data_IF_960652157016
#
_entry.id   IF_960652157016
#
_cell.length_a   1.000
_cell.length_b   1.000
_cell.length_c   1.000
_cell.angle_alpha   90.00
_cell.angle_beta   90.00
_cell.angle_gamma   90.00
#
_symmetry.space_group_name_H-M   'P 1'
#
loop_
_entity.id
_entity.type
_entity.pdbx_description
1 polymer ?
#
# COMPACT_ATOMS: atom_id res chain seq x y z
N UNK A 1 -11.61 -13.68 -17.18
CA UNK A 1 -11.65 -12.13 -16.77
C UNK A 1 -12.34 -11.83 -15.39
N UNK A 2 -10.99 -11.67 -14.14
CA UNK A 2 -11.58 -11.68 -12.82
C UNK A 2 -12.16 -10.43 -12.67
N UNK A 3 -13.40 -10.41 -12.83
CA UNK A 3 -14.48 -9.32 -11.88
C UNK A 3 -14.30 -9.08 -10.60
N UNK A 4 -13.42 -8.47 -9.80
CA UNK A 4 -13.02 -7.62 -8.87
C UNK A 4 -14.30 -7.29 -7.80
N UNK A 5 -15.20 -6.44 -8.30
CA UNK A 5 -16.13 -6.02 -7.93
C UNK A 5 -17.45 -6.82 -7.75
N UNK A 6 -17.33 -7.72 -8.35
CA UNK A 6 -18.13 -8.92 -8.02
C UNK A 6 -17.73 -9.77 -6.33
N UNK A 7 -16.04 -10.20 -6.54
CA UNK A 7 -15.47 -10.28 -5.59
C UNK A 7 -16.10 -9.57 -4.10
N UNK A 8 -15.67 -8.30 -4.63
CA UNK A 8 -15.75 -7.30 -3.32
C UNK A 8 -16.60 -7.06 -2.74
N UNK A 9 -18.22 -7.16 -3.38
CA UNK A 9 -19.35 -7.49 -2.58
C UNK A 9 -19.66 -8.28 -2.10
N UNK A 10 -19.64 -9.48 -2.92
CA UNK A 10 -19.89 -10.97 -2.06
C UNK A 10 -19.05 -10.96 -1.01
N UNK A 11 -17.62 -10.59 -0.71
CA UNK A 11 -16.75 -10.80 0.46
C UNK A 11 -17.27 -9.87 1.49
N UNK A 12 -17.86 -8.60 0.86
CA UNK A 12 -18.38 -7.70 2.05
C UNK A 12 -20.00 -8.07 2.76
N UNK A 13 -20.95 -8.72 1.93
CA UNK A 13 -22.34 -9.18 2.10
C UNK A 13 -21.66 -10.47 2.58
N UNK A 14 -20.88 -11.67 2.54
CA UNK A 14 -21.08 -12.52 3.47
C UNK A 14 -20.37 -12.90 4.70
N UNK A 15 -19.53 -12.18 4.90
CA UNK A 15 -18.77 -11.75 5.56
C UNK A 15 -19.11 -10.36 6.98
N UNK A 16 -20.30 -9.52 6.53
CA UNK A 16 -20.34 -8.58 7.31
C UNK A 16 -18.78 -7.20 7.64
N UNK A 17 -18.61 -7.11 6.57
CA UNK A 17 -17.28 -6.44 6.56
C UNK A 17 -17.66 -4.98 6.66
N UNK A 18 -17.46 -4.30 7.65
CA UNK A 18 -17.30 -2.75 7.76
C UNK A 18 -16.43 -1.78 7.06
N UNK A 19 -15.39 -2.58 6.27
CA UNK A 19 -14.32 -1.77 5.57
C UNK A 19 -14.63 -2.56 4.05
N UNK A 20 -14.54 -1.65 3.07
CA UNK A 20 -14.18 -2.41 1.84
C UNK A 20 -12.58 -3.28 1.28
N UNK A 21 -12.77 -4.55 0.97
CA UNK A 21 -11.69 -5.22 1.14
C UNK A 21 -10.67 -5.08 -0.08
N UNK A 22 -9.63 -5.02 -0.16
CA UNK A 22 -9.03 -4.53 -1.40
C UNK A 22 -8.20 -6.08 -1.59
N UNK A 23 -7.91 -5.96 -3.51
CA UNK A 23 -7.13 -6.59 -3.77
C UNK A 23 -5.59 -6.48 -4.27
N UNK A 24 -4.84 -7.42 -3.80
CA UNK A 24 -3.12 -7.18 -3.88
C UNK A 24 -2.73 -7.91 -4.87
N UNK A 25 -1.70 -7.57 -5.91
CA UNK A 25 -0.96 -8.41 -6.59
C UNK A 25 0.09 -8.13 -6.67
N UNK A 26 1.20 -9.16 -6.74
CA UNK A 26 2.76 -8.91 -7.20
C UNK A 26 2.88 -9.59 -8.27
N UNK A 27 3.91 -8.42 -9.13
CA UNK A 27 4.36 -8.80 -10.46
C UNK A 27 5.53 -8.22 -10.84
N UNK A 28 6.06 -8.73 -11.45
CA UNK A 28 8.12 -7.87 -12.05
C UNK A 28 7.62 -6.86 -13.11
N UNK A 29 6.04 -7.13 -13.92
CA UNK A 29 6.27 -5.69 -14.64
C UNK A 29 5.21 -4.79 -14.61
N UNK A 30 4.59 -3.44 -14.59
CA UNK A 30 3.39 -2.62 -14.02
C UNK A 30 2.44 -3.40 -14.90
N UNK A 31 0.83 -3.65 -13.94
CA UNK A 31 0.17 -3.61 -14.75
C UNK A 31 -0.47 -3.11 -15.67
N UNK A 32 -0.86 -3.47 -16.66
CA UNK A 32 -1.51 -2.49 -17.75
C UNK A 32 -2.70 -1.47 -17.23
N UNK A 33 -2.68 -0.39 -17.61
CA UNK A 33 -3.72 0.73 -17.66
C UNK A 33 -3.64 0.75 -15.85
N UNK A 34 -3.01 0.53 -14.96
CA UNK A 34 -3.01 0.87 -13.82
C UNK A 34 -1.93 2.04 -13.19
N UNK A 35 -2.06 3.03 -13.18
CA UNK A 35 -1.09 3.96 -12.97
C UNK A 35 -0.15 3.78 -11.44
N UNK A 36 0.73 4.67 -11.66
CA UNK A 36 1.95 4.37 -10.67
C UNK A 36 1.64 5.37 -9.42
N UNK A 37 1.76 4.68 -8.18
CA UNK A 37 1.53 5.82 -6.91
C UNK A 37 2.51 7.09 -6.60
N UNK A 38 1.98 8.36 -6.97
CA UNK A 38 2.63 9.75 -6.45
C UNK A 38 2.85 9.97 -5.56
N UNK A 39 3.83 10.69 -4.99
CA UNK A 39 4.23 11.29 -3.57
C UNK A 39 4.85 10.07 -2.93
N UNK A 40 4.52 10.30 -1.53
CA UNK A 40 5.39 9.52 -0.49
C UNK A 40 3.99 9.32 0.54
N UNK A 41 4.14 8.05 1.31
CA UNK A 41 3.58 8.28 2.87
C UNK A 41 4.45 7.64 3.45
N UNK A 42 3.56 8.12 4.97
CA UNK A 42 4.86 7.65 6.52
C UNK A 42 4.90 6.21 6.78
N UNK A 43 3.96 5.28 6.11
CA UNK A 43 4.25 3.89 6.25
C UNK A 43 3.45 2.73 4.73
N UNK A 44 3.88 1.50 4.83
CA UNK A 44 3.12 1.05 3.96
C UNK A 44 1.86 0.55 3.80
N UNK A 45 1.64 0.77 5.30
CA UNK A 45 0.17 -0.02 5.66
C UNK A 45 -0.86 1.83 5.24
N UNK A 46 -0.15 2.66 4.84
CA UNK A 46 -1.18 3.65 4.05
C UNK A 46 -1.42 3.28 2.65
N UNK A 47 -0.81 2.29 1.92
CA UNK A 47 -1.66 2.18 1.05
C UNK A 47 -2.53 1.00 0.90
N UNK A 48 -3.23 0.83 1.99
CA UNK A 48 -3.84 -0.70 2.27
C UNK A 48 -5.14 0.60 2.64
N UNK A 49 -5.05 1.31 3.26
CA UNK A 49 -6.29 2.53 3.52
C UNK A 49 -6.62 3.56 2.48
N UNK A 50 -5.18 3.29 1.31
CA UNK A 50 -5.91 4.57 0.09
C UNK A 50 -6.64 3.54 -1.02
N UNK A 51 -6.25 1.86 -0.66
CA UNK A 51 -6.94 1.28 -1.42
C UNK A 51 -8.35 1.20 -1.35
N UNK A 52 -8.79 0.68 0.20
CA UNK A 52 -10.12 0.78 0.38
C UNK A 52 -11.09 1.92 0.35
N UNK A 53 -10.05 2.94 0.37
CA UNK A 53 -10.73 4.47 -0.13
C UNK A 53 -11.29 4.53 -1.59
N UNK A 54 -10.71 3.13 -2.11
CA UNK A 54 -11.23 2.87 -3.91
C UNK A 54 -9.96 3.49 -4.40
N UNK A 55 -8.76 3.52 -4.20
CA UNK A 55 -8.09 4.02 -5.62
C UNK A 55 -7.55 3.08 -5.82
N UNK A 56 -6.76 2.67 -7.21
CA UNK A 56 -6.34 1.87 -7.58
C UNK A 56 -4.96 2.42 -8.12
N UNK A 57 -3.82 1.83 -7.96
CA UNK A 57 -2.42 2.53 -8.32
C UNK A 57 -1.46 1.11 -7.91
N UNK A 58 -0.33 0.85 -8.82
CA UNK A 58 0.82 -0.25 -8.53
C UNK A 58 1.93 0.91 -7.90
N UNK A 59 2.57 0.01 -7.02
CA UNK A 59 3.66 1.11 -6.38
C UNK A 59 4.92 -0.21 -6.58
N UNK A 60 6.21 0.66 -6.52
CA UNK A 60 8.15 -0.32 -6.72
C UNK A 60 8.36 -0.51 -5.46
N UNK A 61 9.07 -1.33 -4.82
CA UNK A 61 10.05 -1.50 -3.54
C UNK A 61 10.47 0.11 -2.96
N UNK A 62 10.46 0.74 -3.86
CA UNK A 62 11.06 2.19 -3.17
C UNK A 62 10.58 3.12 -2.11
N UNK A 63 8.82 2.56 -2.51
CA UNK A 63 7.18 3.52 -2.14
C UNK A 63 7.02 2.93 -0.34
N UNK A 64 7.38 1.62 -0.43
CA UNK A 64 7.50 1.00 0.25
C UNK A 64 8.77 1.40 1.98
N UNK A 65 9.72 2.07 1.18
CA UNK A 65 11.48 2.02 2.52
C UNK A 65 10.84 2.89 3.48
N UNK A 66 9.63 3.88 3.98
CA UNK A 66 9.00 4.63 4.72
C UNK A 66 8.54 3.73 6.05
N UNK A 67 8.58 2.04 5.63
CA UNK A 67 8.06 1.33 6.74
C UNK A 67 9.20 0.26 6.88
N UNK A 68 9.76 0.45 8.25
CA UNK A 68 10.27 -0.88 8.71
C UNK A 68 9.78 -1.74 9.09
N UNK A 69 9.46 -1.57 9.57
CA UNK A 69 8.02 -3.00 10.06
C UNK A 69 7.79 -3.84 8.71
N UNK A 70 7.21 -3.17 7.72
CA UNK A 70 6.79 -3.89 6.66
C UNK A 70 7.59 -4.35 5.48
N UNK A 71 9.21 -3.26 5.36
CA UNK A 71 10.51 -3.90 4.95
C UNK A 71 10.74 -5.29 5.51
N UNK A 72 10.90 -5.07 6.93
CA UNK A 72 11.10 -6.57 7.45
C UNK A 72 10.29 -7.80 7.17
N UNK A 73 8.57 -7.16 7.33
CA UNK A 73 7.83 -8.62 7.09
C UNK A 73 7.40 -9.41 5.94
N UNK A 74 7.93 -8.32 5.08
CA UNK A 74 8.20 -8.39 3.44
C UNK A 74 8.84 -9.10 2.82
N UNK A 75 10.12 -9.37 3.64
CA UNK A 75 11.34 -9.59 3.46
C UNK A 75 12.17 -8.64 2.24
N UNK A 76 11.60 -7.03 2.07
CA UNK A 76 11.98 -6.22 1.12
C UNK A 76 13.43 -5.48 1.98
N UNK A 77 14.53 -5.71 0.70
CA UNK A 77 15.72 -4.81 1.35
C UNK A 77 15.29 -3.37 1.71
N UNK A 78 15.61 -3.03 3.06
CA UNK A 78 14.89 -1.78 3.14
C UNK A 78 16.53 -1.02 3.01
N UNK A 79 15.85 0.58 2.39
CA UNK A 79 16.51 1.43 2.40
C UNK A 79 16.86 1.58 3.91
N UNK A 80 17.65 0.90 4.33
CA UNK A 80 17.88 1.56 5.96
C UNK A 80 18.83 2.70 6.43
N UNK A 81 19.00 3.15 4.84
CA UNK A 81 20.09 4.32 5.19
C UNK A 81 18.84 5.40 3.85
N UNK A 82 17.60 5.96 4.71
CA UNK A 82 17.29 7.50 4.65
C UNK A 82 17.49 8.19 5.96
N UNK A 83 18.70 8.54 5.72
CA UNK A 83 19.12 9.50 6.57
C UNK A 83 18.01 10.49 7.45
N UNK A 84 18.29 9.96 8.52
CA UNK A 84 18.43 11.51 9.93
C UNK A 84 18.18 12.80 9.25
N UNK A 85 17.07 13.25 8.57
CA UNK A 85 16.62 14.60 8.42
C UNK A 85 15.14 14.41 8.37
N UNK A 86 14.76 14.48 9.68
CA UNK A 86 13.03 15.07 10.66
C UNK A 86 13.81 14.93 12.25
N UNK A 87 14.59 15.96 12.34
CA UNK A 87 14.73 16.52 13.83
C UNK A 87 13.67 16.89 14.43
N UNK A 88 12.09 15.72 15.24
CA UNK A 88 11.71 16.52 15.88
C UNK A 88 11.98 17.28 16.88
N UNK A 89 11.37 18.49 16.36
CA UNK A 89 11.70 20.24 17.32
C UNK A 89 10.36 20.02 17.98
N UNK A 90 10.60 19.43 19.31
CA UNK A 90 8.90 19.88 20.13
C UNK A 90 8.89 21.50 19.97
N UNK A 91 7.94 22.21 19.76
CA UNK A 91 7.41 23.36 19.95
C UNK A 91 7.39 23.79 21.50
N UNK A 92 8.61 24.10 22.00
CA UNK A 92 7.63 24.83 23.79
C UNK A 92 6.86 26.18 23.62
#
# INVERSE_FOLDING_TARGET
>A
MLDYRSIEQRLSSELGLTRRPIAIAFGDTPPAGVAKFEGSVPSGCSFWRLASEGRTFFTVPSDHYNCPIGSYTHNMSSCMRRSATRRWTPTS
#
